data_IF_944721288197
#
_entry.id   IF_944721288197
#
_cell.length_a   1.000
_cell.length_b   1.000
_cell.length_c   1.000
_cell.angle_alpha   90.00
_cell.angle_beta   90.00
_cell.angle_gamma   90.00
#
_symmetry.space_group_name_H-M   'P 1'
#
loop_
_entity.id
_entity.type
_entity.pdbx_description
1 polymer ?
#
# COMPACT_ATOMS: atom_id res chain seq x y z
N UNK A 1 -0.23 25.13 -14.69
CA UNK A 1 -1.62 25.47 -14.33
C UNK A 1 -2.68 24.53 -14.96
N UNK A 2 -2.72 24.03 -16.25
CA UNK A 2 -3.49 23.46 -16.74
C UNK A 2 -3.49 22.17 -16.42
N UNK A 3 -2.15 21.24 -16.43
CA UNK A 3 -1.75 20.02 -15.95
C UNK A 3 -2.67 19.66 -14.49
N UNK A 4 -2.80 20.62 -14.25
CA UNK A 4 -4.06 20.36 -12.38
C UNK A 4 -5.37 19.95 -13.24
N UNK A 5 -5.75 20.49 -14.02
CA UNK A 5 -7.34 20.05 -14.77
C UNK A 5 -7.31 19.00 -15.42
N UNK A 6 -6.28 18.46 -16.09
CA UNK A 6 -5.65 17.29 -17.02
C UNK A 6 -5.58 16.19 -15.97
N UNK A 7 -4.77 16.50 -14.91
CA UNK A 7 -4.66 15.53 -13.60
C UNK A 7 -6.02 15.19 -12.93
N UNK A 8 -6.87 15.92 -12.94
CA UNK A 8 -8.10 15.94 -12.47
C UNK A 8 -9.31 15.08 -13.42
N UNK A 9 -9.34 15.53 -14.95
CA UNK A 9 -9.85 14.71 -15.68
C UNK A 9 -9.71 13.36 -15.91
N UNK A 10 -8.51 13.15 -15.56
CA UNK A 10 -8.12 11.55 -15.66
C UNK A 10 -7.79 10.99 -14.27
N UNK A 11 -7.82 11.11 -13.43
CA UNK A 11 -8.40 10.61 -12.12
C UNK A 11 -9.76 10.46 -11.53
N UNK A 12 -10.75 11.43 -12.41
CA UNK A 12 -12.42 11.55 -12.15
C UNK A 12 -12.58 10.03 -12.93
N UNK A 13 -12.01 10.04 -14.53
CA UNK A 13 -11.98 8.69 -15.29
C UNK A 13 -11.72 7.69 -14.91
N UNK A 14 -10.57 7.56 -14.21
CA UNK A 14 -9.96 6.33 -13.74
C UNK A 14 -10.83 5.62 -12.19
N UNK A 15 -11.30 6.80 -11.59
CA UNK A 15 -11.66 5.73 -10.35
C UNK A 15 -13.72 5.67 -10.84
N UNK A 16 -13.87 6.54 -11.14
CA UNK A 16 -15.75 6.18 -12.04
C UNK A 16 -15.09 4.34 -13.03
N UNK A 17 -13.98 4.15 -13.63
CA UNK A 17 -13.81 2.71 -14.22
C UNK A 17 -13.27 1.75 -12.68
N UNK A 18 -12.88 1.81 -11.85
CA UNK A 18 -12.77 1.46 -10.82
C UNK A 18 -13.93 0.91 -10.08
N UNK A 19 -14.80 2.07 -9.65
CA UNK A 19 -15.92 2.05 -9.04
C UNK A 19 -16.69 1.00 -9.57
N UNK A 20 -16.10 0.79 -11.02
CA UNK A 20 -17.66 0.03 -12.37
C UNK A 20 -17.00 -1.21 -12.10
N UNK A 21 -15.93 -1.66 -11.81
CA UNK A 21 -15.08 -2.96 -11.85
C UNK A 21 -15.29 -3.72 -10.39
N UNK A 22 -15.24 -2.77 -9.09
CA UNK A 22 -15.63 -3.30 -7.90
C UNK A 22 -16.75 -3.63 -7.42
N UNK A 23 -17.81 -3.01 -8.06
CA UNK A 23 -19.03 -2.93 -7.68
C UNK A 23 -19.94 -3.96 -9.27
N UNK A 24 -19.44 -4.07 -10.26
CA UNK A 24 -19.77 -4.33 -11.38
C UNK A 24 -19.50 -5.86 -11.79
N UNK A 25 -19.06 -6.55 -10.35
CA UNK A 25 -19.12 -8.12 -10.89
C UNK A 25 -17.79 -8.35 -11.53
N UNK A 26 -16.57 -7.76 -11.66
CA UNK A 26 -15.21 -7.68 -12.10
C UNK A 26 -14.60 -8.40 -10.66
N UNK A 27 -14.92 -8.14 -9.45
CA UNK A 27 -14.51 -8.23 -7.91
C UNK A 27 -15.31 -9.42 -7.64
N UNK A 28 -15.95 -10.17 -8.07
CA UNK A 28 -16.81 -11.50 -7.85
C UNK A 28 -16.03 -12.29 -7.28
N UNK A 29 -15.38 -13.05 -6.16
CA UNK A 29 -14.89 -14.11 -5.92
C UNK A 29 -15.19 -15.37 -6.93
N UNK A 30 -16.56 -15.47 -7.24
CA UNK A 30 -16.27 -16.51 -8.92
C UNK A 30 -15.97 -16.36 -9.63
N UNK A 31 -14.93 -15.13 -9.83
CA UNK A 31 -14.18 -14.75 -11.20
C UNK A 31 -12.63 -14.80 -10.64
N UNK A 32 -12.22 -15.19 -9.29
CA UNK A 32 -10.82 -15.16 -8.67
C UNK A 32 -10.33 -15.75 -9.83
N UNK A 33 -10.45 -16.76 -10.71
CA UNK A 33 -9.47 -17.57 -11.61
C UNK A 33 -9.05 -16.58 -12.80
N UNK A 34 -10.02 -15.92 -13.71
CA UNK A 34 -10.03 -14.80 -14.31
C UNK A 34 -9.14 -13.61 -13.89
N UNK A 35 -9.07 -12.91 -12.61
CA UNK A 35 -8.04 -12.29 -12.54
C UNK A 35 -6.59 -12.46 -12.60
N UNK A 36 -6.45 -14.29 -13.09
CA UNK A 36 -4.81 -14.25 -13.59
C UNK A 36 -4.65 -14.34 -14.72
N UNK A 37 -3.42 -13.33 -15.33
CA UNK A 37 -3.22 -12.93 -16.36
C UNK A 37 -2.41 -14.14 -17.44
N UNK A 38 -2.45 -14.50 -18.28
CA UNK A 38 -2.09 -15.75 -19.36
C UNK A 38 -0.73 -15.70 -19.19
N UNK A 39 -0.58 -14.61 -18.63
CA UNK A 39 1.73 -14.67 -18.63
C UNK A 39 1.82 -15.05 -17.57
N UNK A 40 1.28 -15.03 -16.10
CA UNK A 40 0.90 -15.26 -15.15
C UNK A 40 0.68 -16.99 -15.02
N UNK A 41 -0.39 -17.48 -15.30
CA UNK A 41 -0.94 -18.98 -15.52
C UNK A 41 0.06 -19.98 -15.42
N UNK A 42 1.10 -19.74 -16.54
CA UNK A 42 2.18 -20.91 -16.32
C UNK A 42 3.22 -21.00 -15.59
N UNK A 43 3.59 -19.91 -14.70
CA UNK A 43 4.41 -19.31 -13.83
C UNK A 43 4.23 -20.43 -12.29
N UNK A 44 5.55 -20.84 -11.67
CA UNK A 44 4.96 -21.51 -10.19
C UNK A 44 3.68 -20.83 -9.10
N UNK A 45 4.17 -19.23 -9.45
CA UNK A 45 3.54 -17.99 -8.88
C UNK A 45 2.06 -18.64 -9.35
N UNK A 46 1.47 -18.07 -10.25
CA UNK A 46 0.06 -18.61 -10.85
C UNK A 46 -0.54 -20.43 -10.67
N UNK A 47 0.74 -20.98 -10.71
CA UNK A 47 0.25 -22.29 -10.29
C UNK A 47 -0.12 -22.51 -8.55
N UNK A 48 0.49 -21.72 -7.84
CA UNK A 48 0.17 -21.76 -6.66
C UNK A 48 -1.12 -21.09 -5.93
N UNK A 49 -1.11 -19.90 -6.78
CA UNK A 49 -2.48 -18.96 -7.44
C UNK A 49 -3.49 -19.93 -7.42
N UNK A 50 -3.22 -20.88 -7.90
CA UNK A 50 -4.79 -21.43 -8.81
C UNK A 50 -5.17 -22.63 -7.77
N UNK A 51 -3.83 -23.04 -6.99
CA UNK A 51 -4.25 -24.01 -5.62
C UNK A 51 -5.36 -23.47 -4.50
N UNK A 52 -5.01 -22.21 -4.71
CA UNK A 52 -6.11 -21.20 -3.60
C UNK A 52 -7.11 -20.66 -4.10
N UNK A 53 -7.58 -19.90 -5.78
CA UNK A 53 -8.38 -20.47 -6.18
C UNK A 53 -9.14 -21.24 -6.25
N UNK A 54 -8.79 -22.57 -6.19
CA UNK A 54 -9.82 -23.58 -5.87
C UNK A 54 -10.56 -24.03 -4.47
N UNK A 55 -9.71 -23.31 -3.92
CA UNK A 55 -9.66 -23.65 -2.31
C UNK A 55 -11.09 -22.49 -1.83
N UNK A 56 -10.74 -21.48 -2.66
CA UNK A 56 -12.05 -20.49 -2.86
C UNK A 56 -13.05 -20.80 -3.22
N UNK A 57 -12.99 -21.66 -4.66
CA UNK A 57 -14.37 -22.27 -5.12
C UNK A 57 -15.05 -23.05 -4.42
N UNK A 58 -14.21 -24.19 -3.39
CA UNK A 58 -14.72 -25.03 -2.45
C UNK A 58 -15.36 -24.36 -1.56
N UNK A 59 -15.01 -23.61 -0.98
CA UNK A 59 -15.06 -22.67 -0.05
C UNK A 59 -16.95 -22.36 -0.26
N UNK A 60 -17.06 -21.81 -1.56
CA UNK A 60 -18.15 -21.32 -2.00
C UNK A 60 -18.92 -22.07 -2.35
N UNK A 61 -18.83 -23.26 -2.85
CA UNK A 61 -19.52 -24.48 -3.10
C UNK A 61 -19.83 -25.14 -1.34
N UNK A 62 -19.35 -25.03 -0.81
CA UNK A 62 -19.48 -25.19 0.54
C UNK A 62 -20.82 -24.66 1.20
N UNK A 63 -20.45 -23.43 1.09
CA UNK A 63 -21.61 -22.48 1.61
C UNK A 63 -22.79 -22.53 0.81
N UNK A 64 -22.97 -22.66 -0.33
CA UNK A 64 -24.02 -22.61 -1.14
C UNK A 64 -24.62 -24.27 -0.69
N UNK A 65 -23.80 -25.39 -0.31
CA UNK A 65 -23.94 -26.83 -0.15
C UNK A 65 -25.00 -26.61 1.83
N UNK A 66 -24.44 -25.95 2.40
CA UNK A 66 -24.82 -25.35 3.56
C UNK A 66 -26.25 -24.34 3.79
N UNK A 67 -26.64 -24.09 2.80
CA UNK A 67 -27.99 -23.34 2.09
C UNK A 67 -27.95 -21.64 2.14
N UNK A 68 -26.19 -21.33 1.94
CA UNK A 68 -26.31 -20.32 2.50
C UNK A 68 -26.43 -19.55 0.41
N UNK A 69 -27.34 -18.42 0.45
CA UNK A 69 -27.59 -18.03 -0.95
C UNK A 69 -26.04 -16.81 -1.09
N UNK A 70 -25.37 -17.79 -1.89
CA UNK A 70 -24.23 -16.98 -2.12
C UNK A 70 -23.95 -15.82 -3.47
N UNK A 71 -25.61 -15.89 -4.17
CA UNK A 71 -25.26 -14.83 -5.06
C UNK A 71 -26.22 -13.49 -4.99
N UNK A 72 -27.30 -13.40 -3.54
CA UNK A 72 -27.56 -12.65 -3.15
C UNK A 72 -26.77 -11.61 -2.00
N UNK A 73 -25.96 -12.41 -2.19
CA UNK A 73 -24.78 -11.70 -0.77
C UNK A 73 -23.57 -11.06 -1.45
N UNK A 74 -23.92 -9.57 -1.79
CA UNK A 74 -22.98 -8.34 -2.63
C UNK A 74 -21.57 -8.50 -1.11
N UNK A 75 -21.51 -8.98 -0.67
CA UNK A 75 -20.14 -9.09 0.42
C UNK A 75 -19.37 -10.21 -0.51
N UNK A 76 -19.85 -11.14 -0.88
CA UNK A 76 -19.21 -12.06 -1.97
C UNK A 76 -18.45 -11.55 -3.52
N UNK A 77 -19.83 -10.35 -3.98
CA UNK A 77 -19.06 -10.08 -5.46
C UNK A 77 -18.71 -8.73 -5.62
N UNK A 78 -18.17 -8.03 -4.24
CA UNK A 78 -18.28 -6.60 -4.47
C UNK A 78 -17.20 -6.17 -3.21
N UNK A 79 -15.82 -5.32 -3.85
CA UNK A 79 -14.92 -5.21 -2.70
C UNK A 79 -15.09 -3.56 -2.38
N UNK A 80 -14.82 -3.53 -1.31
CA UNK A 80 -14.68 -1.86 -1.42
C UNK A 80 -13.39 -1.50 -1.30
N UNK A 81 -13.09 -1.04 -2.40
CA UNK A 81 -11.75 -0.04 -3.14
C UNK A 81 -11.64 1.39 -2.67
N UNK A 82 -10.56 2.58 -2.23
CA UNK A 82 -9.90 3.24 -1.75
C UNK A 82 -8.65 3.61 -2.76
N UNK A 83 -8.98 5.10 -3.19
CA UNK A 83 -7.95 5.97 -3.48
C UNK A 83 -6.94 6.49 -2.55
N UNK A 84 -5.57 6.34 -2.68
CA UNK A 84 -4.55 7.11 -2.46
C UNK A 84 -3.81 7.58 -2.58
N UNK A 85 -3.08 8.94 -2.53
CA UNK A 85 -1.92 9.84 -3.09
C UNK A 85 -0.84 10.52 -2.07
N UNK A 86 0.00 11.20 -2.37
CA UNK A 86 0.66 11.77 -1.71
C UNK A 86 0.08 13.32 -2.23
N UNK A 87 -0.32 13.86 -0.77
CA UNK A 87 -0.61 15.17 -1.23
C UNK A 87 0.40 15.97 -0.93
N UNK A 88 0.93 16.21 -1.90
CA UNK A 88 2.20 17.15 -2.48
C UNK A 88 2.17 18.50 -3.15
N UNK A 89 1.09 18.54 -4.08
CA UNK A 89 0.64 19.78 -4.85
C UNK A 89 -0.23 20.66 -4.16
N UNK A 90 -0.18 21.83 -2.99
CA UNK A 90 -1.33 21.22 -1.90
C UNK A 90 -2.39 22.72 -2.59
N UNK A 91 -1.76 23.46 -3.49
CA UNK A 91 -2.88 24.24 -4.89
C UNK A 91 -3.90 23.00 -5.41
N UNK A 92 -3.61 22.47 -6.05
CA UNK A 92 -4.21 20.78 -6.09
C UNK A 92 -5.38 20.61 -5.32
N UNK A 93 -4.85 20.21 -3.70
CA UNK A 93 -5.22 19.73 -3.06
C UNK A 93 -6.48 20.49 -2.15
N UNK A 94 -6.00 21.91 -2.00
CA UNK A 94 -7.30 22.82 -1.50
C UNK A 94 -8.34 23.00 -1.95
N UNK A 95 -7.65 23.18 -3.36
CA UNK A 95 -9.36 23.22 -4.97
C UNK A 95 -10.12 22.04 -4.52
N UNK A 96 -9.54 20.82 -4.40
CA UNK A 96 -10.54 19.58 -4.09
C UNK A 96 -11.20 19.63 -2.27
N UNK A 97 -10.46 20.32 -1.83
CA UNK A 97 -11.33 20.15 0.11
C UNK A 97 -12.37 20.84 -0.14
N UNK A 98 -13.32 20.13 0.20
CA UNK A 98 -14.79 19.97 0.65
C UNK A 98 -14.74 20.54 2.31
N UNK A 99 -16.12 20.67 2.42
CA UNK A 99 -16.94 21.22 3.99
C UNK A 99 -18.25 19.82 3.42
N UNK A 100 -18.09 18.74 4.06
CA UNK A 100 -19.05 17.96 4.28
C UNK A 100 -20.67 18.66 5.03
N UNK A 101 -21.53 18.36 3.88
CA UNK A 101 -23.13 19.10 4.35
C UNK A 101 -23.30 18.65 5.59
N UNK A 102 -23.16 17.64 6.04
CA UNK A 102 -24.08 17.21 7.41
C UNK A 102 -23.06 17.32 8.83
N UNK A 103 -22.00 17.33 8.66
CA UNK A 103 -21.22 17.33 9.63
C UNK A 103 -20.66 18.85 9.97
N UNK A 104 -20.32 19.98 8.64
CA UNK A 104 -19.88 20.66 8.37
C UNK A 104 -17.94 20.97 8.62
N UNK A 105 -17.20 19.72 8.65
CA UNK A 105 -15.98 18.79 8.48
C UNK A 105 -15.91 19.37 7.17
N UNK A 106 -13.88 19.12 7.64
CA UNK A 106 -13.30 19.31 6.15
C UNK A 106 -13.30 18.04 5.14
N UNK A 107 -12.90 18.00 4.13
CA UNK A 107 -12.63 16.83 3.72
C UNK A 107 -11.71 17.10 2.50
N UNK A 108 -10.13 16.69 1.91
CA UNK A 108 -9.62 16.59 0.89
C UNK A 108 -10.05 15.64 -0.21
N UNK A 109 -11.30 15.62 -0.99
CA UNK A 109 -12.27 15.34 -1.89
C UNK A 109 -11.46 14.80 -2.88
N UNK A 110 -9.92 14.69 -3.27
CA UNK A 110 -9.38 14.53 -3.99
C UNK A 110 -9.11 12.78 -3.94
N UNK A 111 -9.20 12.39 -2.64
CA UNK A 111 -8.68 10.94 -2.69
C UNK A 111 -9.33 10.36 -1.06
N UNK A 112 -9.17 9.10 -0.99
CA UNK A 112 -10.01 8.45 0.35
C UNK A 112 -9.08 8.58 1.55
N UNK A 113 -7.78 8.65 1.16
CA UNK A 113 -6.42 8.48 1.99
C UNK A 113 -5.71 9.82 1.33
N UNK A 114 -4.81 10.48 2.48
CA UNK A 114 -4.03 11.22 1.74
C UNK A 114 -2.56 10.66 2.54
N UNK A 115 -1.19 10.77 2.04
CA UNK A 115 0.19 11.06 2.74
C UNK A 115 0.95 11.89 2.92
N UNK A 116 1.60 12.44 3.25
CA UNK A 116 2.95 12.92 3.56
C UNK A 116 3.77 12.22 3.43
N UNK A 117 4.77 13.02 2.20
CA UNK A 117 6.27 12.14 1.59
C UNK A 117 6.75 12.42 2.87
N UNK A 118 8.24 11.88 3.25
CA UNK A 118 9.26 11.88 3.39
C UNK A 118 10.19 13.53 3.62
N UNK A 119 10.14 13.96 2.44
CA UNK A 119 10.71 15.39 1.97
C UNK A 119 9.49 16.49 2.59
N UNK A 120 8.49 16.17 3.19
CA UNK A 120 7.51 17.15 3.10
C UNK A 120 6.61 17.19 4.62
N UNK A 121 7.36 16.59 5.51
CA UNK A 121 6.62 16.10 6.86
C UNK A 121 7.63 16.85 7.98
N UNK A 122 8.22 18.49 7.85
CA UNK A 122 8.18 19.23 8.44
C UNK A 122 7.00 19.52 9.88
N UNK A 123 7.59 19.44 10.66
CA UNK A 123 6.32 19.60 11.51
C UNK A 123 5.63 20.80 12.04
N UNK A 124 6.24 22.13 11.67
CA UNK A 124 5.69 23.53 11.36
C UNK A 124 5.75 23.75 9.68
N UNK A 125 5.93 22.75 8.88
CA UNK A 125 5.78 22.40 7.52
C UNK A 125 4.37 22.74 6.97
N UNK A 126 4.03 23.48 5.72
CA UNK A 126 2.52 23.72 5.19
C UNK A 126 1.40 21.85 4.84
N UNK A 127 2.42 20.86 4.92
CA UNK A 127 1.67 19.92 4.17
C UNK A 127 1.52 18.99 5.96
N UNK A 128 1.80 19.21 6.91
CA UNK A 128 1.33 18.99 8.08
C UNK A 128 0.19 19.89 8.22
N UNK A 129 0.37 21.10 8.38
CA UNK A 129 -0.85 22.16 8.45
C UNK A 129 -1.84 21.67 7.71
N UNK A 130 -1.39 21.34 6.58
CA UNK A 130 -3.08 21.05 5.61
C UNK A 130 -3.16 19.81 6.22
N UNK A 131 -3.10 19.27 6.26
CA UNK A 131 -3.40 17.04 6.66
C UNK A 131 -3.90 17.38 7.93
N UNK A 132 -3.26 17.98 9.18
CA UNK A 132 -4.40 18.58 10.15
C UNK A 132 -5.49 19.03 9.89
N UNK A 133 -5.79 19.49 9.36
CA UNK A 133 -7.07 20.15 9.30
C UNK A 133 -8.42 19.46 8.65
N UNK A 134 -7.75 18.30 8.01
CA UNK A 134 -9.11 17.49 6.97
C UNK A 134 -9.43 16.23 7.93
N UNK A 135 -10.60 15.83 7.35
CA UNK A 135 -11.32 14.77 7.77
C UNK A 135 -10.81 13.27 7.61
N UNK A 136 -9.59 13.44 6.42
CA UNK A 136 -9.59 11.74 5.25
C UNK A 136 -8.62 11.19 6.90
N UNK A 137 -8.68 9.60 6.79
CA UNK A 137 -7.16 9.35 7.14
C UNK A 137 -6.45 9.52 6.46
N UNK A 138 -5.32 9.70 7.20
CA UNK A 138 -3.79 10.58 7.07
C UNK A 138 -2.38 9.75 7.08
N UNK A 139 -1.60 9.35 6.61
CA UNK A 139 -0.91 8.68 6.72
C UNK A 139 1.04 9.47 6.35
N UNK A 140 1.87 9.22 7.08
CA UNK A 140 2.88 9.92 6.82
C UNK A 140 4.67 8.80 7.17
N UNK A 141 5.11 9.19 5.97
CA UNK A 141 6.72 7.99 5.63
C UNK A 141 7.35 8.49 6.57
N UNK A 142 8.19 7.32 7.32
CA UNK A 142 8.74 7.34 7.86
C UNK A 142 10.40 7.00 7.75
N UNK A 143 11.05 7.36 7.39
CA UNK A 143 12.15 7.11 7.32
C UNK A 143 13.46 6.81 8.47
N UNK A 144 14.45 6.09 8.21
CA UNK A 144 15.62 5.85 9.11
C UNK A 144 15.84 6.22 10.15
N UNK A 145 15.77 7.75 9.54
CA UNK A 145 16.39 8.52 10.54
C UNK A 145 15.70 9.28 11.40
N UNK A 146 14.16 8.77 11.23
CA UNK A 146 13.25 9.45 12.77
C UNK A 146 13.63 9.02 13.79
N UNK A 147 13.25 9.98 15.07
CA UNK A 147 13.41 9.99 16.68
C UNK A 147 12.10 9.56 16.82
N UNK A 148 12.34 9.08 17.86
CA UNK A 148 10.79 9.16 18.95
C UNK A 148 10.30 10.18 19.26
N UNK A 149 10.82 10.93 19.70
CA UNK A 149 10.29 12.42 19.84
C UNK A 149 9.22 13.07 18.50
N UNK A 150 10.44 13.11 17.71
CA UNK A 150 9.64 13.56 16.36
C UNK A 150 8.31 12.94 15.81
N UNK A 151 8.29 11.07 16.14
CA UNK A 151 7.21 10.68 15.53
C UNK A 151 5.87 10.85 16.60
N UNK A 152 6.24 11.13 18.10
CA UNK A 152 5.46 11.54 19.13
C UNK A 152 4.81 12.50 18.78
N UNK A 153 5.55 13.51 18.95
CA UNK A 153 5.14 14.90 18.08
C UNK A 153 4.30 14.74 16.96
N UNK A 154 4.67 14.16 15.93
CA UNK A 154 3.44 13.97 14.19
C UNK A 154 2.70 13.60 15.04
N UNK A 155 2.31 12.53 15.42
CA UNK A 155 1.01 11.71 16.47
C UNK A 155 0.30 12.68 16.93
N UNK A 156 0.75 13.48 18.48
CA UNK A 156 -0.01 14.68 18.59
C UNK A 156 -0.51 15.79 17.71
N UNK A 157 0.46 16.25 16.60
CA UNK A 157 -0.24 16.69 15.65
C UNK A 157 -1.60 16.12 14.57
N UNK A 158 -1.10 15.13 14.03
CA UNK A 158 -2.31 14.49 13.30
C UNK A 158 -3.29 13.76 14.08
N UNK A 159 -3.54 13.20 14.82
CA UNK A 159 -3.90 12.89 15.31
C UNK A 159 -4.18 12.86 17.10
N UNK A 160 -4.19 14.30 17.40
CA UNK A 160 -4.79 14.86 18.47
C UNK A 160 -5.92 13.94 19.25
N UNK A 161 -7.01 13.62 18.67
CA UNK A 161 -8.04 12.79 19.27
C UNK A 161 -7.72 11.70 19.48
N UNK A 162 -6.99 11.38 18.71
CA UNK A 162 -6.28 10.04 18.75
C UNK A 162 -7.63 8.73 18.82
N UNK A 163 -8.16 9.23 17.62
CA UNK A 163 -8.62 8.59 17.00
C UNK A 163 -8.48 7.15 16.31
N UNK A 164 -8.84 5.86 16.61
CA UNK A 164 -8.43 4.84 15.82
C UNK A 164 -8.07 4.94 14.54
N UNK A 165 -7.08 4.30 13.71
CA UNK A 165 -6.87 4.59 12.24
C UNK A 165 -7.21 5.88 11.69
N UNK A 166 -7.23 6.56 12.35
CA UNK A 166 -7.02 8.11 11.67
C UNK A 166 -5.40 8.44 10.72
N UNK A 167 -3.99 7.77 11.87
CA UNK A 167 -2.75 8.13 11.23
C UNK A 167 -2.49 6.39 10.85
N UNK A 168 -1.75 6.72 10.14
CA UNK A 168 -1.00 5.64 9.30
C UNK A 168 0.55 6.02 9.36
N UNK A 169 1.09 5.55 9.85
CA UNK A 169 2.72 5.25 10.02
C UNK A 169 3.41 4.71 9.25
N UNK A 170 3.78 5.11 7.87
CA UNK A 170 4.62 4.15 6.73
C UNK A 170 6.36 4.24 6.74
N UNK A 171 6.46 3.12 7.14
CA UNK A 171 7.78 3.03 7.81
C UNK A 171 8.81 2.72 6.15
N UNK A 172 9.73 3.39 5.53
CA UNK A 172 10.49 3.13 4.63
C UNK A 172 12.04 3.26 5.20
N UNK A 173 12.50 2.09 5.89
CA UNK A 173 13.68 2.08 6.41
C UNK A 173 14.96 1.30 5.86
N UNK A 174 14.48 0.71 4.96
CA UNK A 174 15.26 -0.22 4.04
C UNK A 174 15.78 -1.52 5.12
N UNK A 175 15.87 -2.57 3.70
CA UNK A 175 15.86 -3.88 4.85
C UNK A 175 16.87 -4.69 5.64
N UNK A 176 18.05 -3.51 5.16
CA UNK A 176 19.45 -4.07 6.53
C UNK A 176 18.89 -3.07 7.73
N UNK A 177 18.09 -1.61 7.83
CA UNK A 177 17.86 -1.11 8.90
C UNK A 177 16.75 -1.13 9.87
N UNK A 178 15.32 -1.66 9.07
CA UNK A 178 14.03 -1.75 9.55
C UNK A 178 13.70 -2.40 11.33
N UNK A 179 14.69 -3.56 11.45
CA UNK A 179 14.21 -4.21 12.22
C UNK A 179 14.43 -3.78 13.23
N UNK A 180 15.69 -3.23 13.52
CA UNK A 180 16.72 -2.66 14.76
C UNK A 180 15.88 -1.43 14.49
N UNK A 181 15.59 -0.39 14.27
CA UNK A 181 15.44 1.15 13.54
C UNK A 181 13.56 1.45 14.20
N UNK A 182 13.18 0.45 13.96
CA UNK A 182 11.50 0.45 14.42
C UNK A 182 11.57 -0.05 15.56
N UNK A 183 12.15 -0.76 16.37
CA UNK A 183 11.28 -1.19 17.88
C UNK A 183 11.31 0.16 18.71
N UNK A 184 12.33 1.16 18.88
CA UNK A 184 12.04 1.94 19.50
C UNK A 184 10.99 3.01 19.24
N UNK A 185 10.64 3.48 18.33
CA UNK A 185 9.61 4.13 17.47
C UNK A 185 8.03 2.99 17.92
N UNK A 186 7.93 1.88 17.68
CA UNK A 186 7.06 0.77 18.34
C UNK A 186 6.78 1.25 19.49
N UNK A 187 7.84 0.75 20.26
CA UNK A 187 7.48 1.42 21.99
C UNK A 187 7.34 2.52 22.21
N UNK A 188 7.53 3.46 21.76
CA UNK A 188 7.58 5.07 22.45
C UNK A 188 6.05 4.88 21.60
N UNK A 189 5.18 5.03 20.42
CA UNK A 189 3.89 5.22 20.13
C UNK A 189 3.30 3.98 21.07
N UNK A 190 3.47 3.48 21.10
CA UNK A 190 2.61 1.91 22.13
C UNK A 190 2.10 3.00 23.23
N UNK A 191 3.29 2.91 23.90
CA UNK A 191 3.81 3.43 25.28
C UNK A 191 3.04 4.86 25.73
N UNK A 192 2.97 5.48 24.50
CA UNK A 192 2.33 7.28 24.54
C UNK A 192 0.76 6.87 24.62
N UNK A 193 0.20 5.22 24.18
CA UNK A 193 -0.65 5.37 23.49
C UNK A 193 -1.47 6.04 22.60
N UNK A 194 -0.87 6.07 21.19
CA UNK A 194 -1.46 6.42 20.24
C UNK A 194 -2.05 5.23 19.38
N UNK A 195 -3.35 5.24 18.83
CA UNK A 195 -3.75 4.41 18.08
C UNK A 195 -3.58 4.36 16.28
N UNK A 196 -2.16 4.80 15.97
CA UNK A 196 -2.00 4.47 15.00
C UNK A 196 -1.74 3.28 14.01
N UNK A 197 -2.20 3.07 13.03
CA UNK A 197 -1.81 2.22 11.86
C UNK A 197 -0.41 1.83 11.41
N UNK A 198 0.13 1.15 11.10
CA UNK A 198 1.69 0.74 11.14
C UNK A 198 1.37 0.15 9.64
N UNK A 199 2.35 0.92 8.71
CA UNK A 199 2.68 0.30 7.31
C UNK A 199 3.74 -0.31 7.04
N UNK A 200 3.93 -0.81 6.19
CA UNK A 200 5.35 -1.32 5.79
C UNK A 200 5.69 -0.72 4.52
N UNK A 201 6.40 0.56 3.79
CA UNK A 201 6.97 0.89 2.74
C UNK A 201 8.15 0.36 2.02
N UNK A 202 8.39 -1.31 1.90
CA UNK A 202 9.87 -1.75 1.41
C UNK A 202 10.36 -1.18 0.17
N UNK A 203 10.04 -0.58 -0.28
CA UNK A 203 10.22 -0.01 -2.01
C UNK A 203 11.24 1.19 -1.64
N UNK A 204 11.01 2.29 -1.12
CA UNK A 204 11.43 3.33 -1.36
C UNK A 204 12.84 3.78 -0.62
N UNK A 205 13.36 2.59 -0.04
CA UNK A 205 14.70 2.62 0.51
C UNK A 205 15.66 2.02 0.40
N UNK A 206 15.01 0.91 -0.39
CA UNK A 206 15.86 -0.51 -1.35
C UNK A 206 16.14 0.25 -2.72
N UNK A 207 15.78 1.51 -3.08
CA UNK A 207 16.45 1.83 -4.56
C UNK A 207 17.67 1.74 -4.70
N UNK A 208 18.39 1.71 -5.36
CA UNK A 208 20.02 1.32 -6.07
C UNK A 208 19.92 1.76 -7.54
N UNK A 209 21.20 2.20 -8.18
CA UNK A 209 21.46 2.46 -9.36
C UNK A 209 22.24 0.88 -9.92
N UNK A 210 21.92 0.32 -10.79
CA UNK A 210 22.55 -0.38 -11.55
C UNK A 210 23.39 -0.15 -12.36
N UNK A 211 24.36 -0.78 -13.13
CA UNK A 211 25.49 -0.60 -13.56
C UNK A 211 25.03 0.27 -14.88
N UNK A 212 24.14 -0.06 -15.52
CA UNK A 212 23.75 0.57 -17.00
C UNK A 212 22.87 2.02 -16.50
N UNK A 213 22.96 2.32 -15.31
CA UNK A 213 22.56 3.66 -14.55
C UNK A 213 21.03 3.86 -14.35
N UNK A 214 20.56 2.44 -14.89
CA UNK A 214 18.91 2.78 -14.26
C UNK A 214 18.90 2.30 -12.70
N UNK A 215 18.00 2.86 -12.15
CA UNK A 215 17.58 2.80 -10.49
C UNK A 215 16.89 1.10 -10.62
N UNK A 216 16.94 0.01 -9.74
CA UNK A 216 16.26 -0.90 -9.21
C UNK A 216 16.01 -0.64 -7.81
N UNK A 217 15.45 -2.46 -7.67
CA UNK A 217 15.40 -2.58 -6.44
C UNK A 217 15.55 -3.81 -6.28
N UNK A 218 16.58 -4.94 -5.48
CA UNK A 218 16.12 -6.23 -5.40
C UNK A 218 14.81 -6.60 -4.67
N UNK A 219 14.05 -7.94 -5.32
CA UNK A 219 12.95 -8.40 -4.55
C UNK A 219 13.21 -8.82 -3.52
N UNK A 220 14.50 -9.64 -2.92
CA UNK A 220 14.32 -10.16 -1.94
C UNK A 220 15.32 -9.02 -1.04
N UNK A 221 15.12 -7.96 -1.15
CA UNK A 221 15.56 -7.02 -0.04
C UNK A 221 13.95 -6.31 0.21
N UNK A 222 13.28 -6.22 -0.80
CA UNK A 222 11.83 -5.78 -0.60
C UNK A 222 11.24 -6.67 0.34
N UNK A 223 10.88 -8.15 0.19
CA UNK A 223 11.07 -9.03 1.28
C UNK A 223 11.85 -9.38 2.61
N UNK A 224 12.86 -8.69 2.64
CA UNK A 224 13.55 -9.12 4.04
C UNK A 224 13.13 -7.40 4.76
N UNK A 225 13.18 -6.58 4.07
CA UNK A 225 12.35 -5.26 4.35
C UNK A 225 11.48 -5.94 5.11
N UNK A 226 10.13 -6.65 4.66
CA UNK A 226 8.60 -6.66 5.52
C UNK A 226 8.95 -7.85 6.29
N UNK A 227 9.91 -8.63 6.02
CA UNK A 227 10.05 -9.81 7.32
C UNK A 227 10.56 -9.03 8.43
N UNK A 228 11.94 -7.99 8.39
CA UNK A 228 11.93 -7.09 9.56
C UNK A 228 11.41 -6.53 9.74
N UNK A 229 10.04 -5.83 9.52
CA UNK A 229 9.06 -5.04 9.73
C UNK A 229 8.03 -6.10 10.53
N UNK A 230 7.77 -7.00 10.58
CA UNK A 230 6.96 -8.23 11.18
C UNK A 230 7.92 -8.53 12.01
N UNK A 231 9.27 -9.05 12.40
CA UNK A 231 9.99 -9.41 13.26
C UNK A 231 10.31 -8.01 14.41
N UNK A 232 10.30 -6.76 13.93
CA UNK A 232 9.85 -5.50 15.29
C UNK A 232 8.79 -5.80 15.95
N UNK A 233 7.75 -5.38 15.52
CA UNK A 233 6.30 -5.65 15.07
C UNK A 233 6.26 -6.82 16.19
N UNK A 234 6.44 -8.20 16.45
CA UNK A 234 6.22 -9.48 17.34
C UNK A 234 6.83 -9.33 18.22
N UNK A 235 8.51 -8.56 18.56
CA UNK A 235 9.21 -8.34 19.48
C UNK A 235 8.67 -6.78 20.77
N UNK A 236 7.76 -5.90 20.12
CA UNK A 236 7.74 -5.01 20.71
C UNK A 236 6.16 -5.46 21.05
N UNK A 237 5.10 -6.69 20.88
CA UNK A 237 4.09 -6.87 20.91
C UNK A 237 2.98 -5.85 20.41
N UNK A 238 3.15 -5.39 19.19
CA UNK A 238 2.52 -4.45 18.10
C UNK A 238 1.72 -5.25 17.19
N UNK A 239 0.92 -4.69 16.35
CA UNK A 239 0.62 -5.49 15.42
C UNK A 239 1.07 -4.80 13.49
N UNK A 240 1.74 -5.36 13.06
CA UNK A 240 1.92 -5.25 11.31
C UNK A 240 0.62 -4.75 10.55
N UNK A 241 0.38 -3.48 10.64
CA UNK A 241 -0.66 -3.04 10.33
C UNK A 241 -1.24 -3.77 8.51
N UNK A 242 -0.07 -2.99 7.65
CA UNK A 242 0.11 -3.35 6.58
C UNK A 242 1.14 -3.00 5.16
N UNK A 243 0.56 -3.09 4.32
CA UNK A 243 2.11 -3.18 3.48
C UNK A 243 1.61 -2.04 2.57
N UNK A 244 2.29 -0.99 2.00
CA UNK A 244 2.35 -0.03 1.07
C UNK A 244 3.37 -0.12 -0.54
N UNK A 245 3.19 -1.05 -0.95
CA UNK A 245 3.87 -1.29 -2.60
C UNK A 245 3.68 -0.55 -3.83
N UNK A 246 4.78 -0.12 -4.95
CA UNK A 246 4.39 -0.09 -6.08
C UNK A 246 4.72 -1.03 -6.96
N UNK A 247 3.35 -1.58 -7.71
CA UNK A 247 3.49 -2.57 -8.83
C UNK A 247 2.58 -1.81 -9.86
N UNK A 248 2.89 -2.68 -11.01
CA UNK A 248 1.60 -2.76 -12.32
C UNK A 248 1.10 -3.87 -12.45
N UNK A 249 0.67 -4.30 -13.19
CA UNK A 249 0.03 -5.67 -13.60
C UNK A 249 0.92 -5.82 -15.37
N UNK A 250 1.37 -4.88 -15.95
CA UNK A 250 2.02 -5.34 -16.78
C UNK A 250 3.35 -6.10 -16.28
N UNK A 251 3.79 -6.86 -17.52
CA UNK A 251 5.37 -7.25 -17.51
C UNK A 251 6.07 -6.78 -17.67
N UNK A 252 6.74 -5.80 -16.94
CA UNK A 252 7.86 -4.96 -16.83
C UNK A 252 9.16 -5.87 -16.32
N UNK A 253 10.33 -5.13 -16.69
CA UNK A 253 11.79 -5.21 -15.60
C UNK A 253 12.57 -4.02 -15.23
N UNK A 254 11.58 -3.90 -14.16
CA UNK A 254 11.95 -2.84 -13.42
C UNK A 254 12.57 -3.20 -12.26
N UNK A 255 12.48 -4.05 -11.23
CA UNK A 255 13.10 -4.64 -10.20
C UNK A 255 13.70 -6.33 -10.44
N UNK A 256 14.90 -6.72 -9.96
CA UNK A 256 15.46 -7.28 -10.18
C UNK A 256 14.99 -8.15 -9.12
N UNK A 257 15.40 -9.90 -9.68
CA UNK A 257 15.02 -11.30 -8.94
C UNK A 257 13.11 -11.52 -8.93
N UNK A 258 13.07 -12.31 -8.04
CA UNK A 258 11.52 -13.09 -8.39
C UNK A 258 12.14 -14.12 -8.66
N UNK A 259 10.93 -15.08 -8.63
CA UNK A 259 11.20 -16.47 -9.26
C UNK A 259 11.44 -16.54 -10.63
N UNK A 260 11.24 -16.02 -11.61
CA UNK A 260 11.46 -15.60 -13.05
C UNK A 260 12.45 -14.65 -13.06
N UNK A 261 13.77 -14.87 -12.44
CA UNK A 261 14.61 -13.98 -12.07
C UNK A 261 15.21 -12.98 -13.17
N UNK A 262 14.46 -11.56 -12.91
CA UNK A 262 15.13 -10.94 -13.49
C UNK A 262 16.10 -10.24 -13.53
N UNK A 263 17.48 -10.15 -14.68
CA UNK A 263 18.46 -9.98 -14.03
C UNK A 263 18.74 -8.57 -14.81
N UNK A 264 20.06 -8.11 -14.22
CA UNK A 264 20.15 -6.24 -14.73
C UNK A 264 20.12 -6.03 -16.37
N UNK A 265 21.11 -7.29 -16.82
CA UNK A 265 20.59 -7.51 -18.06
C UNK A 265 18.95 -6.93 -18.60
N UNK A 266 18.41 -7.82 -17.93
CA UNK A 266 16.68 -7.68 -18.40
C UNK A 266 16.14 -6.13 -18.56
N UNK A 267 16.67 -5.44 -17.37
CA UNK A 267 16.40 -4.24 -17.11
C UNK A 267 16.13 -3.37 -18.68
N UNK A 268 17.11 -3.71 -19.28
CA UNK A 268 17.02 -2.26 -20.66
C UNK A 268 15.83 -3.13 -21.78
N UNK A 269 15.25 -3.94 -21.64
CA UNK A 269 14.23 -4.31 -22.02
C UNK A 269 12.65 -4.25 -22.31
N UNK A 270 12.14 -3.83 -20.66
CA UNK A 270 10.72 -3.15 -20.26
C UNK A 270 10.72 -2.87 -19.44
N UNK A 271 11.45 -1.64 -19.50
CA UNK A 271 11.49 -0.55 -18.34
C UNK A 271 10.12 0.97 -18.59
N UNK A 272 9.40 1.32 -18.09
CA UNK A 272 7.95 1.63 -18.48
C UNK A 272 7.83 2.99 -17.51
N UNK A 273 8.14 2.61 -16.44
CA UNK A 273 8.15 3.90 -14.96
C UNK A 273 9.06 4.71 -15.32
N UNK A 274 8.19 5.79 -15.34
CA UNK A 274 8.30 7.54 -15.23
C UNK A 274 9.37 8.23 -14.23
N UNK A 275 9.09 7.16 -12.84
CA UNK A 275 9.47 7.48 -11.69
C UNK A 275 10.78 6.41 -10.61
N UNK A 276 10.26 5.81 -10.02
CA UNK A 276 10.74 4.30 -9.57
C UNK A 276 10.37 3.44 -10.27
N UNK A 277 10.99 2.10 -9.98
CA UNK A 277 10.71 1.24 -10.58
C UNK A 277 9.98 0.13 -9.60
N UNK A 278 8.99 -0.36 -10.06
CA UNK A 278 7.86 -1.22 -9.65
C UNK A 278 7.77 -2.81 -10.11
N UNK A 279 7.04 -3.64 -8.93
CA UNK A 279 7.28 -4.40 -9.21
C UNK A 279 6.30 -4.85 -10.46
N UNK A 280 6.64 -6.44 -10.91
CA UNK A 280 5.57 -6.57 -12.04
C UNK A 280 4.66 -7.54 -11.40
N UNK A 281 3.93 -7.68 -12.00
CA UNK A 281 3.04 -8.59 -11.76
C UNK A 281 2.41 -10.02 -10.95
N UNK A 282 3.85 -10.49 -11.80
CA UNK A 282 4.45 -12.18 -10.75
C UNK A 282 5.67 -11.48 -9.43
N UNK A 283 5.92 -10.96 -9.71
CA UNK A 283 6.63 -9.87 -8.63
C UNK A 283 5.74 -9.75 -7.55
N UNK A 284 4.48 -9.62 -7.55
CA UNK A 284 3.52 -8.98 -7.40
C UNK A 284 2.70 -9.74 -6.20
N UNK A 285 2.25 -11.06 -7.03
CA UNK A 285 1.91 -11.93 -6.79
C UNK A 285 2.95 -12.99 -5.72
N UNK A 286 3.94 -13.10 -6.00
CA UNK A 286 4.89 -13.60 -5.08
C UNK A 286 4.83 -13.46 -3.79
N UNK A 287 4.74 -12.00 -3.64
CA UNK A 287 4.98 -10.97 -2.92
C UNK A 287 3.76 -11.07 -1.71
N UNK A 288 2.69 -11.31 -2.26
CA UNK A 288 1.29 -11.48 -1.50
C UNK A 288 1.43 -12.73 -1.02
N UNK A 289 2.05 -14.03 -1.70
CA UNK A 289 1.98 -15.50 -0.94
C UNK A 289 2.82 -15.34 0.33
N UNK A 290 3.90 -14.74 0.24
CA UNK A 290 5.20 -14.96 0.88
C UNK A 290 4.92 -14.15 2.42
N UNK A 291 3.97 -13.07 2.01
CA UNK A 291 3.32 -12.01 3.38
C UNK A 291 2.76 -12.58 3.76
N UNK A 292 1.79 -13.57 3.10
CA UNK A 292 0.50 -14.84 3.83
C UNK A 292 1.61 -15.66 4.71
N UNK A 293 2.52 -16.11 4.05
CA UNK A 293 3.15 -16.51 4.93
C UNK A 293 4.04 -16.42 5.90
N UNK A 294 4.30 -15.26 5.78
CA UNK A 294 4.84 -14.55 6.90
C UNK A 294 3.60 -13.87 7.68
N UNK A 295 2.81 -13.67 8.09
CA UNK A 295 1.90 -13.13 8.70
C UNK A 295 1.04 -14.58 9.11
N UNK A 296 0.74 -15.68 8.44
CA UNK A 296 0.34 -16.96 9.57
C UNK A 296 1.59 -17.59 10.36
N UNK A 297 2.73 -17.85 10.20
CA UNK A 297 3.71 -17.75 11.17
C UNK A 297 3.62 -16.69 12.12
N UNK A 298 3.06 -15.53 12.05
CA UNK A 298 3.04 -14.51 13.30
C UNK A 298 1.81 -15.00 14.24
N UNK A 299 0.78 -15.88 14.06
CA UNK A 299 -0.22 -16.61 14.48
C UNK A 299 0.58 -17.55 15.68
#
# INVERSE_FOLDING_TARGET
PQRLVQAYHQAASTLNLLRAFTKGGFADLNRVHAWNQEFVTTSAEGQRYEQVAGEVERALAFMRACGVDTESHSALHEVDFYTSHEALLLGYEEALTRQDSLTGNWYDCSAHMLWIGERTRQLDGAHIEFLRGVGNPVGCKIGPDTTTDFVLSLCEVLNPSRVPGRLTLITRMGADKIEAGLRPLLRAVRDAGHPVVWACDPMHANTFTATNGRKTRHFDDIIREITGFVLAHRAENTWPGGIHIELTGDNVTECLGGAETVSQEDLDTRYETVCDPRLNARQSLDLAFRVAELIRAAK
#
